data_IF_690430002278
#
_entry.id   IF_690430002278
#
_cell.length_a   1.000
_cell.length_b   1.000
_cell.length_c   1.000
_cell.angle_alpha   90.00
_cell.angle_beta   90.00
_cell.angle_gamma   90.00
#
_symmetry.space_group_name_H-M   'P 1'
#
loop_
_entity.id
_entity.type
_entity.pdbx_description
1 polymer ?
#
# COMPACT_ATOMS: atom_id res chain seq x y z
N UNK A 1 25.18 -19.97 -0.32
CA UNK A 1 23.91 -18.89 0.00
C UNK A 1 23.94 -17.83 -1.50
N UNK A 2 22.72 -18.10 -1.64
CA UNK A 2 22.09 -17.06 -3.04
C UNK A 2 22.23 -15.60 -2.24
N UNK A 3 23.23 -14.48 -3.64
CA UNK A 3 23.25 -13.34 -3.04
C UNK A 3 21.94 -12.42 -3.19
N UNK A 4 22.01 -11.57 -2.40
CA UNK A 4 20.48 -10.69 -2.17
C UNK A 4 20.53 -10.08 -3.18
N UNK A 5 21.33 -9.67 -4.13
CA UNK A 5 21.00 -8.79 -5.65
C UNK A 5 20.21 -9.92 -6.51
N UNK A 6 20.87 -10.84 -6.25
CA UNK A 6 19.91 -11.92 -7.44
C UNK A 6 18.37 -12.45 -6.62
N UNK A 7 18.39 -12.91 -5.51
CA UNK A 7 16.94 -13.14 -5.26
C UNK A 7 15.95 -11.92 -5.03
N UNK A 8 16.63 -10.85 -4.52
CA UNK A 8 15.64 -9.81 -5.10
C UNK A 8 15.16 -9.13 -6.11
N UNK A 9 16.51 -9.57 -6.99
CA UNK A 9 15.81 -9.34 -8.47
C UNK A 9 14.96 -10.20 -9.25
N UNK A 10 14.86 -11.94 -8.51
CA UNK A 10 14.01 -12.49 -9.27
C UNK A 10 12.50 -12.53 -8.88
N UNK A 11 12.51 -12.21 -7.54
CA UNK A 11 11.37 -11.50 -6.56
C UNK A 11 10.60 -10.13 -7.44
N UNK A 12 11.42 -9.15 -7.53
CA UNK A 12 11.01 -7.86 -8.16
C UNK A 12 10.67 -7.97 -9.53
N UNK A 13 11.29 -8.99 -10.54
CA UNK A 13 10.79 -9.57 -12.07
C UNK A 13 9.48 -9.86 -12.27
N UNK A 14 9.06 -10.71 -11.46
CA UNK A 14 7.36 -11.03 -11.17
C UNK A 14 7.08 -9.89 -10.88
N UNK A 15 7.13 -9.27 -9.89
CA UNK A 15 6.09 -7.83 -9.26
C UNK A 15 5.94 -7.02 -10.32
N UNK A 16 7.05 -6.42 -10.64
CA UNK A 16 7.57 -5.29 -11.63
C UNK A 16 6.72 -5.62 -12.94
N UNK A 17 6.75 -7.33 -13.67
CA UNK A 17 6.22 -7.57 -15.11
C UNK A 17 4.46 -7.07 -14.52
N UNK A 18 4.06 -7.51 -13.12
CA UNK A 18 2.53 -7.65 -12.91
C UNK A 18 2.15 -6.00 -12.53
N UNK A 19 2.77 -5.33 -11.84
CA UNK A 19 2.93 -3.79 -11.82
C UNK A 19 2.53 -3.42 -13.55
N UNK A 20 3.57 -3.18 -14.34
CA UNK A 20 3.39 -3.13 -15.74
C UNK A 20 2.40 -3.64 -16.59
N UNK A 21 1.76 -4.34 -16.24
CA UNK A 21 0.46 -4.29 -16.64
C UNK A 21 -0.47 -3.91 -16.29
N UNK A 22 -0.68 -4.20 -15.07
CA UNK A 22 -1.86 -3.03 -14.34
C UNK A 22 -1.59 -1.91 -14.92
N UNK A 23 -0.96 -1.10 -14.85
CA UNK A 23 -0.65 0.40 -15.33
C UNK A 23 -0.06 0.60 -16.89
N UNK A 24 -0.50 -0.77 -17.90
CA UNK A 24 -0.89 -0.63 -19.26
C UNK A 24 -2.51 -0.59 -19.38
N UNK A 25 -2.93 -1.82 -18.94
CA UNK A 25 -4.49 -1.52 -18.52
C UNK A 25 -5.08 -0.12 -18.59
N UNK A 26 -4.63 0.54 -17.15
CA UNK A 26 -5.03 1.67 -16.48
C UNK A 26 -4.82 2.64 -17.84
N UNK A 27 -3.84 3.03 -18.34
CA UNK A 27 -3.74 4.10 -19.36
C UNK A 27 -4.86 3.64 -20.70
N UNK A 28 -5.34 2.33 -20.71
CA UNK A 28 -6.00 1.69 -21.75
C UNK A 28 -7.42 2.45 -21.76
N UNK A 29 -7.85 2.55 -19.93
CA UNK A 29 -9.16 2.26 -19.31
C UNK A 29 -9.42 3.55 -19.74
N UNK A 30 -8.02 4.94 -18.88
CA UNK A 30 -8.01 6.38 -19.39
C UNK A 30 -8.39 6.74 -20.43
N UNK A 31 -7.46 6.13 -21.76
CA UNK A 31 -7.97 6.54 -23.08
C UNK A 31 -9.21 6.09 -23.95
N UNK A 32 -10.20 5.18 -23.16
CA UNK A 32 -11.30 4.65 -23.87
C UNK A 32 -11.76 5.68 -23.16
N UNK A 33 -12.15 5.92 -21.83
CA UNK A 33 -13.02 6.85 -21.36
C UNK A 33 -13.13 8.64 -21.52
N UNK A 34 -11.84 8.83 -21.86
CA UNK A 34 -12.03 10.19 -22.95
C UNK A 34 -12.92 10.34 -23.78
N UNK A 35 -12.01 9.01 -24.88
CA UNK A 35 -12.73 8.97 -26.42
C UNK A 35 -14.19 8.81 -26.25
N UNK A 36 -14.73 7.89 -25.02
CA UNK A 36 -16.20 8.07 -25.10
C UNK A 36 -17.04 9.15 -24.39
N UNK A 37 -16.38 9.86 -23.34
CA UNK A 37 -16.49 11.45 -23.70
C UNK A 37 -16.63 12.13 -24.34
N UNK A 38 -16.11 12.51 -25.15
CA UNK A 38 -15.74 12.98 -26.73
C UNK A 38 -17.06 12.82 -27.62
N UNK A 39 -17.40 11.52 -27.83
CA UNK A 39 -18.26 11.10 -28.26
C UNK A 39 -19.82 11.32 -28.06
N UNK A 40 -20.03 11.50 -26.41
CA UNK A 40 -21.15 11.38 -25.76
C UNK A 40 -21.05 13.36 -25.60
N UNK A 41 -20.66 14.28 -26.13
CA UNK A 41 -21.00 15.54 -25.65
C UNK A 41 -20.33 15.92 -24.46
N UNK A 42 -19.80 15.12 -23.74
CA UNK A 42 -19.74 15.12 -21.81
C UNK A 42 -17.90 15.72 -21.57
N UNK A 43 -17.86 15.86 -23.27
CA UNK A 43 -15.94 16.07 -22.85
C UNK A 43 -16.07 18.07 -22.34
N UNK A 44 -14.54 17.85 -21.29
CA UNK A 44 -14.80 19.44 -20.76
C UNK A 44 -13.65 19.72 -20.25
N UNK A 45 -12.83 20.61 -19.95
CA UNK A 45 -11.33 20.87 -19.71
C UNK A 45 -10.88 19.87 -18.34
N UNK A 46 -11.86 19.66 -17.60
CA UNK A 46 -11.37 18.56 -16.27
C UNK A 46 -11.69 17.05 -16.86
N UNK A 47 -11.85 16.99 -18.13
CA UNK A 47 -12.18 14.80 -18.52
C UNK A 47 -11.31 14.38 -18.46
N UNK A 48 -9.95 14.88 -19.05
CA UNK A 48 -8.72 14.24 -18.65
C UNK A 48 -8.01 13.77 -17.13
N UNK A 49 -7.82 14.71 -16.17
CA UNK A 49 -7.71 14.88 -15.23
C UNK A 49 -8.59 13.67 -14.00
N UNK A 50 -9.88 13.94 -14.58
CA UNK A 50 -10.94 12.99 -13.37
C UNK A 50 -10.92 11.45 -13.87
N UNK A 51 -10.70 11.54 -15.38
CA UNK A 51 -10.87 9.71 -15.58
C UNK A 51 -9.48 9.23 -15.16
N UNK A 52 -8.02 10.20 -15.45
CA UNK A 52 -6.88 9.78 -15.17
C UNK A 52 -7.09 9.45 -13.31
N UNK A 53 -7.57 10.56 -12.49
CA UNK A 53 -7.60 10.29 -11.17
C UNK A 53 -8.70 8.97 -10.60
N UNK A 54 -9.68 8.85 -11.56
CA UNK A 54 -10.78 7.69 -11.07
C UNK A 54 -10.01 5.81 -11.17
N UNK A 55 -9.26 6.02 -12.45
CA UNK A 55 -8.62 4.77 -12.97
C UNK A 55 -7.63 4.70 -12.29
N UNK A 56 -6.37 6.16 -12.18
CA UNK A 56 -5.37 5.65 -10.77
C UNK A 56 -5.90 4.67 -9.61
N UNK A 57 -6.76 5.40 -9.05
CA UNK A 57 -7.31 5.07 -7.84
C UNK A 57 -7.51 3.72 -8.10
N UNK A 58 -8.18 2.80 -9.10
CA UNK A 58 -8.57 1.43 -9.25
C UNK A 58 -7.43 1.05 -9.55
N UNK A 59 -6.77 1.50 -10.33
CA UNK A 59 -4.91 0.69 -10.75
C UNK A 59 -4.12 0.33 -9.17
N UNK A 60 -4.21 1.73 -8.47
CA UNK A 60 -3.47 1.47 -7.06
C UNK A 60 -4.17 0.50 -6.13
N UNK A 61 -5.34 -0.02 -6.21
CA UNK A 61 -6.48 -0.76 -5.08
C UNK A 61 -5.89 -2.19 -6.27
N UNK A 62 -6.10 -2.28 -7.39
CA UNK A 62 -5.84 -3.86 -8.04
C UNK A 62 -4.03 -3.84 -7.54
N UNK A 63 -3.26 -3.06 -7.91
CA UNK A 63 -2.01 -3.19 -7.79
C UNK A 63 -1.80 -3.49 -6.48
N UNK A 64 -2.41 -3.16 -5.23
CA UNK A 64 -2.37 -3.59 -4.00
C UNK A 64 -2.75 -4.96 -3.65
N UNK A 65 -3.76 -5.15 -4.09
CA UNK A 65 -3.99 -6.41 -3.66
C UNK A 65 -3.27 -7.54 -4.38
N UNK A 66 -3.09 -7.19 -5.59
CA UNK A 66 -1.75 -8.01 -6.58
C UNK A 66 -0.78 -8.44 -5.92
N UNK A 67 0.28 -7.17 -5.41
CA UNK A 67 0.93 -7.27 -4.74
C UNK A 67 0.76 -7.89 -3.52
N UNK A 68 0.15 -7.94 -2.39
CA UNK A 68 -0.42 -8.36 -1.61
C UNK A 68 -0.43 -10.27 -1.79
N UNK A 69 -1.17 -10.53 -3.01
CA UNK A 69 -1.30 -11.71 -3.22
C UNK A 69 0.23 -12.72 -3.33
N UNK A 70 1.11 -12.16 -4.27
CA UNK A 70 2.44 -12.15 -4.77
C UNK A 70 3.09 -12.19 -3.05
N UNK A 71 3.18 -11.10 -2.63
CA UNK A 71 4.08 -11.35 -1.54
C UNK A 71 3.73 -12.25 -0.56
N UNK A 72 2.33 -12.90 -0.17
CA UNK A 72 1.97 -14.15 0.80
C UNK A 72 2.79 -15.21 0.01
N UNK A 73 2.36 -15.81 -1.63
CA UNK A 73 2.43 -16.46 -2.24
C UNK A 73 3.93 -17.32 -1.86
N UNK A 74 5.02 -16.28 -1.68
CA UNK A 74 6.82 -16.30 -1.44
C UNK A 74 6.74 -17.58 -0.50
N UNK A 75 5.69 -17.04 0.77
CA UNK A 75 5.62 -17.82 2.30
C UNK A 75 5.03 -19.14 1.98
N UNK A 76 4.02 -18.90 0.88
CA UNK A 76 3.47 -20.59 0.85
C UNK A 76 4.33 -21.52 -0.50
N UNK A 77 5.10 -21.25 -1.31
CA UNK A 77 5.39 -22.02 -2.04
C UNK A 77 6.48 -22.70 -1.76
N UNK A 78 6.93 -23.62 -1.46
CA UNK A 78 8.09 -24.85 -1.48
C UNK A 78 9.53 -24.44 -2.85
N UNK A 79 9.17 -24.07 -3.84
CA UNK A 79 9.76 -23.38 -4.73
C UNK A 79 10.50 -22.43 -4.44
N UNK A 80 10.65 -21.52 -3.10
CA UNK A 80 11.02 -20.35 -2.54
C UNK A 80 11.96 -20.79 -1.41
N UNK A 81 11.06 -21.54 -0.64
CA UNK A 81 11.78 -22.31 0.39
C UNK A 81 13.14 -23.24 0.21
N UNK A 82 13.18 -23.47 -1.09
CA UNK A 82 14.28 -24.25 -1.25
C UNK A 82 15.56 -23.43 -1.59
N UNK A 83 15.62 -22.18 -1.44
CA UNK A 83 16.87 -21.62 -2.62
C UNK A 83 17.57 -21.04 -0.88
N UNK A 84 18.81 -21.59 -0.51
CA UNK A 84 19.28 -21.35 0.90
C UNK A 84 19.81 -19.79 0.98
N UNK A 85 19.16 -19.45 1.38
CA UNK A 85 18.52 -17.91 2.42
C UNK A 85 18.35 -18.09 3.70
N UNK A 86 18.84 -17.24 4.50
CA UNK A 86 18.50 -16.91 5.50
C UNK A 86 16.89 -16.31 5.96
N UNK A 87 16.23 -16.77 7.14
CA UNK A 87 15.03 -16.13 7.10
C UNK A 87 14.48 -14.81 7.09
N UNK A 88 15.67 -14.08 8.17
CA UNK A 88 15.22 -12.83 7.71
C UNK A 88 16.06 -12.20 6.78
N UNK A 89 16.65 -12.77 6.17
CA UNK A 89 16.73 -11.94 4.88
C UNK A 89 15.76 -11.95 3.56
N UNK A 90 15.34 -13.38 3.54
CA UNK A 90 14.20 -14.19 2.90
C UNK A 90 12.98 -13.23 2.89
N UNK A 91 12.51 -12.90 4.49
CA UNK A 91 11.18 -11.79 4.67
C UNK A 91 11.69 -10.61 4.67
N UNK A 92 12.95 -9.51 5.00
CA UNK A 92 13.00 -8.22 4.36
C UNK A 92 12.97 -8.18 2.53
N UNK A 93 13.67 -9.54 2.33
CA UNK A 93 13.56 -8.59 0.65
C UNK A 93 12.30 -8.79 -0.14
N UNK A 94 11.57 -10.26 0.61
CA UNK A 94 9.76 -10.01 0.02
C UNK A 94 9.10 -8.63 0.11
N UNK A 95 9.28 -8.47 1.59
CA UNK A 95 8.74 -6.70 2.02
C UNK A 95 9.53 -5.50 1.39
N UNK A 96 10.33 -6.02 1.44
CA UNK A 96 11.14 -4.36 0.37
C UNK A 96 10.75 -4.41 -0.99
N UNK A 97 10.95 -5.73 -1.56
CA UNK A 97 10.26 -6.14 -3.28
C UNK A 97 9.51 -5.80 -3.37
N UNK A 98 7.86 -6.14 -2.56
CA UNK A 98 6.78 -5.46 -2.62
C UNK A 98 6.57 -3.93 -2.28
N UNK A 99 7.52 -3.56 -1.69
CA UNK A 99 7.21 -1.83 -1.23
C UNK A 99 8.10 -1.32 -2.46
N UNK A 100 8.71 -1.31 -3.18
CA UNK A 100 9.71 -0.88 -4.26
C UNK A 100 8.56 -1.65 -5.46
N UNK A 101 7.18 -2.38 -5.66
CA UNK A 101 6.82 -2.45 -6.39
C UNK A 101 5.40 -1.91 -6.34
N UNK A 102 5.03 -1.37 -4.95
CA UNK A 102 3.73 -0.05 -5.03
C UNK A 102 4.13 1.16 -4.91
N UNK A 103 5.71 1.90 -4.84
CA UNK A 103 6.91 2.64 -4.99
C UNK A 103 6.62 3.32 -6.38
N UNK A 104 7.12 2.03 -7.35
CA UNK A 104 7.23 2.23 -8.60
C UNK A 104 6.09 2.75 -9.11
N UNK A 105 4.90 2.08 -8.92
CA UNK A 105 3.67 2.24 -9.59
C UNK A 105 3.31 3.55 -8.90
N UNK A 106 2.96 4.13 -8.00
CA UNK A 106 2.42 5.09 -7.10
C UNK A 106 3.40 6.78 -7.99
N UNK A 107 4.49 6.61 -7.99
CA UNK A 107 5.43 7.02 -8.84
C UNK A 107 5.16 7.52 -10.81
N UNK A 108 4.84 6.31 -11.27
CA UNK A 108 4.22 6.36 -12.39
C UNK A 108 2.87 7.18 -12.59
N UNK A 109 1.76 6.72 -11.49
CA UNK A 109 0.67 7.07 -11.14
C UNK A 109 0.56 8.98 -11.17
N UNK A 110 1.72 8.76 -10.43
CA UNK A 110 1.75 10.70 -9.83
C UNK A 110 2.55 11.62 -10.98
N UNK A 111 3.56 10.57 -12.01
CA UNK A 111 3.64 11.29 -13.31
C UNK A 111 2.24 11.64 -14.31
N UNK A 112 1.93 10.20 -14.47
CA UNK A 112 0.54 10.36 -14.94
C UNK A 112 -0.64 11.38 -14.53
N UNK A 113 -0.86 11.47 -13.86
CA UNK A 113 -1.49 12.97 -12.87
C UNK A 113 -1.19 13.56 -13.11
N UNK A 114 0.07 14.24 -12.71
CA UNK A 114 1.06 15.63 -13.08
C UNK A 114 0.88 16.41 -14.63
N UNK A 115 0.90 15.10 -15.61
CA UNK A 115 0.98 15.27 -17.16
C UNK A 115 -0.71 15.87 -17.38
N UNK A 116 -1.48 14.96 -16.87
CA UNK A 116 -2.70 14.99 -17.36
C UNK A 116 -3.42 16.32 -16.77
N UNK A 117 -2.81 17.19 -15.30
CA UNK A 117 -3.41 18.08 -14.63
C UNK A 117 -2.17 19.71 -15.50
N UNK A 118 -0.87 19.21 -16.34
CA UNK A 118 -0.59 20.36 -16.65
C UNK A 118 -1.30 20.78 -18.16
N UNK A 119 -2.13 20.33 -18.24
CA UNK A 119 -2.69 20.66 -19.71
C UNK A 119 -4.01 21.53 -19.30
N UNK A 120 -4.86 21.56 -18.15
CA UNK A 120 -5.76 22.73 -17.67
C UNK A 120 -5.27 23.74 -16.07
N UNK A 121 -3.77 23.48 -15.80
CA UNK A 121 -3.43 23.81 -14.63
C UNK A 121 -4.40 24.96 -13.58
N UNK A 122 -4.12 25.84 -15.05
CA UNK A 122 -4.50 27.50 -14.57
C UNK A 122 -5.99 26.80 -13.65
N UNK A 123 -6.72 26.56 -14.52
CA UNK A 123 -8.58 25.85 -14.08
C UNK A 123 -8.46 25.75 -13.10
N UNK A 124 -7.32 24.34 -12.55
CA UNK A 124 -7.14 23.61 -11.58
C UNK A 124 -6.96 24.16 -10.27
N UNK A 125 -6.10 25.44 -10.38
CA UNK A 125 -5.67 26.16 -9.54
C UNK A 125 -6.77 27.44 -9.03
N UNK A 126 -7.45 28.01 -10.16
CA UNK A 126 -8.79 28.71 -9.84
C UNK A 126 -9.85 27.71 -8.86
N UNK A 127 -9.93 26.62 -9.07
CA UNK A 127 -10.94 25.94 -8.54
C UNK A 127 -10.36 25.40 -6.98
N UNK A 128 -9.43 25.26 -6.75
CA UNK A 128 -8.77 25.32 -5.79
C UNK A 128 -8.92 26.64 -4.76
N UNK A 129 -8.25 27.54 -5.40
CA UNK A 129 -8.53 28.76 -5.11
C UNK A 129 -10.05 28.66 -4.24
N UNK A 130 -10.72 28.34 -5.03
CA UNK A 130 -12.23 28.44 -4.76
C UNK A 130 -13.04 27.52 -3.57
N UNK A 131 -12.24 26.56 -3.71
CA UNK A 131 -12.59 25.65 -2.72
C UNK A 131 -11.54 26.24 -1.13
N UNK A 132 -10.66 26.83 -0.76
CA UNK A 132 -9.67 27.53 -0.40
C UNK A 132 -10.85 28.60 0.91
N UNK A 133 -11.25 29.14 -0.40
CA UNK A 133 -12.47 30.17 -0.13
C UNK A 133 -13.48 30.07 0.79
N UNK A 134 -13.82 28.47 0.26
CA UNK A 134 -15.27 28.00 0.81
C UNK A 134 -14.52 27.64 2.35
N UNK A 135 -13.49 27.24 2.48
CA UNK A 135 -13.30 26.65 3.67
C UNK A 135 -12.38 27.51 4.84
N UNK A 136 -12.87 29.13 4.59
CA UNK A 136 -12.51 29.93 4.81
C UNK A 136 -11.18 30.46 5.02
N UNK A 137 -9.88 29.85 4.42
CA UNK A 137 -8.69 30.13 3.81
C UNK A 137 -8.71 31.14 3.01
N UNK A 138 -7.98 32.42 3.15
CA UNK A 138 -8.42 33.19 2.37
C UNK A 138 -6.86 33.24 1.52
N UNK A 139 -5.84 32.56 1.79
CA UNK A 139 -4.58 32.51 0.76
C UNK A 139 -4.02 31.04 1.16
N UNK A 140 -4.49 30.60 -0.54
CA UNK A 140 -3.75 28.92 -0.92
C UNK A 140 -2.19 29.36 -0.70
N UNK A 141 -1.46 28.93 0.38
CA UNK A 141 -0.19 28.76 -0.04
C UNK A 141 -0.34 27.21 -0.42
N UNK A 142 0.39 27.55 -1.96
CA UNK A 142 0.67 26.58 -3.11
C UNK A 142 1.79 25.54 -2.18
N UNK A 143 2.68 25.79 -1.43
CA UNK A 143 4.19 25.08 -0.70
C UNK A 143 2.97 24.30 -0.03
N UNK A 144 2.01 24.25 0.70
CA UNK A 144 1.12 23.91 1.77
C UNK A 144 0.57 22.30 0.94
N UNK A 145 0.10 22.86 -0.16
CA UNK A 145 -0.43 22.14 -1.04
C UNK A 145 0.25 21.21 -1.27
N UNK A 146 1.52 21.06 -1.45
CA UNK A 146 2.20 20.51 -2.16
C UNK A 146 3.17 19.24 -0.68
N UNK A 147 2.74 19.16 0.62
CA UNK A 147 3.03 19.40 1.39
C UNK A 147 2.24 18.37 1.96
N UNK A 148 0.72 18.97 1.90
CA UNK A 148 -0.29 18.00 2.21
C UNK A 148 0.06 17.10 1.25
N UNK A 149 0.23 16.97 0.27
CA UNK A 149 0.45 15.78 -0.64
C UNK A 149 1.57 14.96 -0.44
N UNK A 150 2.54 15.37 -0.08
CA UNK A 150 3.37 14.47 0.44
C UNK A 150 3.36 13.63 1.41
N UNK A 151 2.85 14.44 2.59
CA UNK A 151 2.02 13.81 3.47
C UNK A 151 1.45 12.78 3.21
N UNK A 152 0.27 12.50 2.59
CA UNK A 152 -0.90 11.73 2.08
C UNK A 152 0.22 10.65 1.45
N UNK A 153 0.94 10.49 0.84
CA UNK A 153 1.90 9.69 0.06
C UNK A 153 3.08 8.90 0.86
N UNK A 154 3.65 9.83 2.11
CA UNK A 154 3.95 9.23 2.96
C UNK A 154 3.06 7.98 4.11
N UNK A 155 1.94 8.69 4.57
CA UNK A 155 1.47 7.59 5.31
C UNK A 155 0.59 6.78 4.15
N UNK A 156 0.07 6.94 3.27
CA UNK A 156 -0.35 5.09 2.58
C UNK A 156 1.38 4.35 2.19
N UNK A 157 1.83 4.80 1.87
CA UNK A 157 3.20 3.95 1.82
C UNK A 157 3.06 3.35 3.49
N UNK A 158 3.56 3.79 4.40
CA UNK A 158 3.61 3.74 6.03
C UNK A 158 2.31 2.59 6.45
N UNK A 159 1.11 3.33 5.91
CA UNK A 159 0.24 1.65 5.74
C UNK A 159 -0.30 0.78 5.25
N UNK A 160 1.09 1.11 4.28
CA UNK A 160 1.01 -0.30 3.19
C UNK A 160 1.79 -1.30 3.27
N UNK A 161 2.99 -0.47 4.02
CA UNK A 161 3.82 -1.73 4.90
C UNK A 161 3.17 -2.14 6.21
N UNK A 162 2.58 -1.72 7.02
CA UNK A 162 1.87 -2.28 8.49
C UNK A 162 0.80 -3.27 8.01
N UNK A 163 -0.07 -2.93 6.52
CA UNK A 163 -1.15 -4.20 6.16
C UNK A 163 -0.10 -5.24 5.81
N UNK A 164 1.44 -5.26 5.03
CA UNK A 164 2.00 -6.34 4.61
C UNK A 164 2.02 -7.09 5.78
N UNK A 165 2.90 -6.26 6.79
CA UNK A 165 3.41 -7.28 8.00
C UNK A 165 2.35 -7.84 9.02
N UNK A 166 0.72 -6.92 8.75
CA UNK A 166 -0.03 -7.32 9.53
C UNK A 166 -0.70 -8.70 9.02
N UNK A 167 -0.86 -8.61 7.72
CA UNK A 167 -1.48 -10.09 6.85
C UNK A 167 -0.36 -10.97 7.07
N UNK A 168 1.35 -10.90 6.92
CA UNK A 168 1.72 -12.20 6.95
C UNK A 168 1.73 -12.28 8.63
N UNK A 169 1.49 -11.68 9.60
CA UNK A 169 1.51 -12.07 10.99
C UNK A 169 0.25 -12.45 10.76
N UNK A 170 -1.02 -12.61 10.27
CA UNK A 170 -2.25 -13.32 10.42
C UNK A 170 -2.10 -15.11 9.85
N UNK A 171 -1.19 -14.71 8.80
CA UNK A 171 -1.15 -15.98 7.59
C UNK A 171 -0.34 -16.84 8.74
N UNK A 172 0.90 -16.05 8.95
CA UNK A 172 2.05 -17.01 9.80
C UNK A 172 1.82 -17.53 11.21
N UNK A 173 0.59 -17.20 12.03
CA UNK A 173 0.00 -17.33 13.40
C UNK A 173 -0.82 -18.29 12.83
N UNK A 174 -1.91 -18.45 11.63
CA UNK A 174 -2.81 -19.33 11.15
C UNK A 174 -1.67 -20.71 11.31
N UNK A 175 -0.81 -20.80 10.21
CA UNK A 175 0.22 -22.01 10.20
C UNK A 175 0.77 -22.15 11.16
N UNK A 176 1.15 -21.58 12.23
CA UNK A 176 1.95 -22.15 13.42
C UNK A 176 1.09 -22.40 14.84
N UNK A 177 -0.70 -22.36 14.49
CA UNK A 177 -0.98 -23.13 15.44
C UNK A 177 -1.64 -24.09 14.52
N UNK A 178 -1.56 -24.40 13.42
CA UNK A 178 -2.00 -25.54 13.21
C UNK A 178 -1.38 -26.75 13.28
N UNK A 179 0.31 -26.82 13.51
CA UNK A 179 1.06 -27.83 14.20
C UNK A 179 1.14 -28.19 15.01
N UNK A 180 0.61 -27.12 16.37
CA UNK A 180 0.74 -27.88 17.58
C UNK A 180 -0.65 -28.68 18.18
N UNK A 181 -2.18 -28.81 17.27
CA UNK A 181 -3.41 -28.90 18.09
C UNK A 181 -4.15 -29.64 17.06
N UNK A 182 -4.72 -30.73 17.94
CA UNK A 182 -5.42 -31.96 17.30
C UNK A 182 -6.57 -31.22 17.07
N UNK A 183 -7.82 -31.87 15.93
CA UNK A 183 -8.78 -30.71 15.04
C UNK A 183 -9.74 -30.55 16.32
N UNK A 184 -10.12 -30.80 17.57
CA UNK A 184 -11.01 -30.38 18.45
C UNK A 184 -10.14 -29.18 18.91
N UNK A 185 -8.91 -28.87 19.48
CA UNK A 185 -8.29 -27.50 19.92
C UNK A 185 -8.06 -26.78 18.58
N UNK A 186 -8.46 -26.69 17.64
CA UNK A 186 -8.74 -25.60 16.76
C UNK A 186 -9.33 -24.68 16.52
N UNK A 187 -10.78 -25.01 17.45
CA UNK A 187 -11.22 -24.03 17.92
C UNK A 187 -11.00 -22.82 18.38
N UNK A 188 -10.13 -22.65 19.51
CA UNK A 188 -9.92 -21.90 20.38
C UNK A 188 -8.75 -21.06 19.84
N UNK A 189 -7.89 -21.70 18.81
CA UNK A 189 -6.66 -20.59 17.72
C UNK A 189 -7.64 -20.24 16.94
N UNK A 190 -8.41 -21.06 16.00
CA UNK A 190 -9.56 -19.61 15.04
C UNK A 190 -10.29 -18.59 15.96
N UNK A 191 -10.24 -18.60 17.13
CA UNK A 191 -11.38 -17.93 17.80
C UNK A 191 -9.99 -16.67 18.07
N UNK A 192 -8.59 -17.15 18.61
CA UNK A 192 -7.93 -15.84 18.56
C UNK A 192 -6.88 -15.33 17.36
N UNK A 193 -7.41 -16.13 16.78
CA UNK A 193 -6.87 -15.65 15.02
C UNK A 193 -8.37 -15.10 15.03
N UNK A 194 -9.41 -14.91 14.85
CA UNK A 194 -10.69 -13.85 14.61
C UNK A 194 -10.29 -13.12 15.51
N UNK A 195 -10.04 -12.63 16.85
CA UNK A 195 -9.80 -11.67 17.31
C UNK A 195 -8.77 -10.85 17.20
N UNK A 196 -7.66 -11.45 16.70
CA UNK A 196 -6.59 -10.63 16.31
C UNK A 196 -6.88 -10.26 15.21
N UNK A 197 -7.18 -10.69 13.98
CA UNK A 197 -7.86 -10.15 12.46
C UNK A 197 -8.84 -9.10 13.35
N UNK A 198 -9.53 -8.80 13.81
CA UNK A 198 -10.58 -8.29 14.16
C UNK A 198 -10.16 -6.95 14.67
N UNK A 199 -9.33 -6.88 15.73
CA UNK A 199 -8.62 -6.12 16.87
C UNK A 199 -8.15 -5.26 15.30
N UNK A 200 -6.53 -5.87 14.75
CA UNK A 200 -6.01 -5.24 13.64
C UNK A 200 -6.97 -4.46 12.77
N UNK A 201 -8.22 -5.15 11.98
CA UNK A 201 -9.04 -4.32 11.27
C UNK A 201 -9.64 -3.44 12.02
N UNK A 202 -9.80 -3.32 13.20
CA UNK A 202 -10.65 -2.38 13.76
C UNK A 202 -9.64 -1.34 14.36
N UNK A 203 -8.42 -1.45 14.44
CA UNK A 203 -7.08 -0.67 14.71
C UNK A 203 -6.83 -0.02 13.13
N UNK A 204 -6.65 -0.80 12.48
CA UNK A 204 -6.16 0.15 10.79
C UNK A 204 -7.48 1.33 10.74
N UNK A 205 -8.68 0.78 10.50
CA UNK A 205 -9.77 1.32 10.14
C UNK A 205 -10.08 2.84 11.37
N UNK A 206 -9.67 2.54 12.47
CA UNK A 206 -9.24 3.85 13.73
C UNK A 206 -8.43 5.02 13.02
N UNK A 207 -7.29 4.11 12.71
CA UNK A 207 -6.07 4.91 12.15
C UNK A 207 -6.41 6.04 11.01
N UNK A 208 -6.71 5.24 10.19
CA UNK A 208 -6.95 5.62 9.09
C UNK A 208 -8.06 6.95 9.15
N UNK A 209 -8.83 7.04 9.92
CA UNK A 209 -9.50 7.93 10.29
C UNK A 209 -9.01 8.99 11.13
N UNK A 210 -8.31 8.98 11.90
CA UNK A 210 -7.81 9.62 12.83
C UNK A 210 -6.72 10.59 11.98
N UNK A 211 -5.97 9.96 10.79
CA UNK A 211 -4.84 10.40 9.87
C UNK A 211 -5.77 11.21 8.87
N UNK A 212 -6.97 10.83 8.34
CA UNK A 212 -7.76 11.89 7.64
C UNK A 212 -7.48 13.27 8.30
N UNK A 213 -7.97 13.21 9.30
CA UNK A 213 -7.94 14.35 10.03
C UNK A 213 -7.31 14.99 10.23
N UNK A 214 -5.85 14.41 10.62
CA UNK A 214 -4.52 14.68 11.08
C UNK A 214 -3.61 15.21 10.05
N UNK A 215 -4.36 14.96 9.02
CA UNK A 215 -3.35 15.58 7.75
C UNK A 215 -4.30 16.47 7.24
N UNK A 216 -5.80 16.79 7.22
CA UNK A 216 -6.72 17.76 7.03
C UNK A 216 -6.31 18.84 7.76
N UNK A 217 -6.00 18.58 8.82
CA UNK A 217 -5.69 20.03 9.97
C UNK A 217 -4.29 20.38 10.04
N UNK A 218 -3.20 19.83 9.37
CA UNK A 218 -1.62 20.41 8.46
C UNK A 218 -2.11 21.08 7.11
N UNK A 219 -3.11 21.54 6.91
CA UNK A 219 -3.62 22.25 6.15
C UNK A 219 -4.14 24.14 6.82
N UNK A 220 -4.24 24.10 7.77
CA UNK A 220 -4.81 24.89 8.71
C UNK A 220 -3.12 25.40 9.92
N UNK A 221 -2.86 24.51 10.51
CA UNK A 221 -1.94 24.86 11.47
C UNK A 221 -0.38 23.84 11.43
N UNK A 222 0.24 24.56 11.50
CA UNK A 222 2.28 24.71 11.44
C UNK A 222 2.66 23.58 12.56
N UNK A 223 1.87 23.60 13.82
CA UNK A 223 2.28 23.13 15.04
C UNK A 223 1.86 21.25 14.28
N UNK A 224 1.39 20.48 13.63
CA UNK A 224 0.18 19.08 13.15
C UNK A 224 1.72 18.74 12.81
N UNK A 225 3.10 18.88 12.12
CA UNK A 225 4.04 18.49 12.09
C UNK A 225 4.43 17.35 12.69
N UNK A 226 4.79 18.08 13.38
CA UNK A 226 4.96 16.95 14.69
C UNK A 226 4.54 15.60 15.12
N UNK A 227 2.84 16.05 15.31
CA UNK A 227 1.95 15.09 15.78
C UNK A 227 2.29 13.83 14.36
N UNK A 228 2.26 14.47 13.08
CA UNK A 228 1.60 13.55 11.73
C UNK A 228 3.10 12.74 11.68
N UNK A 229 4.38 13.41 12.36
CA UNK A 229 5.87 12.87 12.50
C UNK A 229 5.56 11.33 13.57
N UNK A 230 5.22 11.69 14.48
CA UNK A 230 4.96 10.84 15.34
C UNK A 230 3.94 9.98 15.00
N UNK A 231 2.97 10.15 14.41
CA UNK A 231 1.98 9.25 13.84
C UNK A 231 2.93 7.81 12.66
N UNK A 232 3.18 8.59 12.10
CA UNK A 232 4.33 7.46 10.41
C UNK A 232 5.04 6.79 11.46
N UNK A 233 5.89 7.61 12.29
CA UNK A 233 6.80 6.65 13.37
C UNK A 233 6.11 5.77 13.91
N UNK A 234 4.32 6.01 14.82
CA UNK A 234 4.40 4.97 15.47
C UNK A 234 3.58 3.59 14.22
N UNK A 235 3.16 3.83 13.00
CA UNK A 235 3.22 3.00 12.45
C UNK A 235 4.09 2.44 12.12
N UNK A 236 5.62 2.55 11.80
CA UNK A 236 6.80 1.94 11.36
C UNK A 236 7.26 1.58 13.01
N UNK A 237 6.91 1.68 13.87
CA UNK A 237 7.48 0.47 15.23
C UNK A 237 6.64 -0.86 15.23
N UNK A 238 5.54 -0.64 15.13
CA UNK A 238 4.13 -1.43 15.33
C UNK A 238 4.86 -2.53 13.77
N UNK A 239 4.96 -1.84 12.66
CA UNK A 239 5.42 -2.57 11.59
C UNK A 239 6.41 -3.28 11.67
N UNK A 240 7.51 -2.51 12.26
CA UNK A 240 8.69 -3.30 12.64
C UNK A 240 8.34 -4.23 14.07
N UNK A 241 7.67 -4.41 14.91
CA UNK A 241 7.42 -5.08 15.95
C UNK A 241 6.78 -6.17 15.16
N UNK A 242 5.99 -6.06 14.27
CA UNK A 242 5.12 -7.25 13.48
C UNK A 242 6.40 -7.74 12.59
N UNK A 243 7.22 -7.64 12.00
CA UNK A 243 8.11 -7.95 11.28
C UNK A 243 9.06 -9.37 11.89
N UNK A 244 9.35 -8.09 12.71
CA UNK A 244 10.00 -9.27 13.73
C UNK A 244 9.62 -10.71 14.52
N UNK A 245 8.09 -10.61 15.16
CA UNK A 245 7.32 -11.94 14.86
C UNK A 245 7.58 -12.39 14.11
N UNK A 246 7.15 -12.05 12.75
CA UNK A 246 6.95 -12.83 11.78
C UNK A 246 8.06 -13.60 11.32
N UNK A 247 9.68 -13.25 11.04
CA UNK A 247 10.86 -13.71 11.07
C UNK A 247 10.87 -14.57 12.14
N UNK A 248 10.43 -14.22 13.63
CA UNK A 248 10.71 -15.48 14.70
C UNK A 248 9.47 -16.61 14.48
N UNK A 249 8.49 -16.21 14.19
CA UNK A 249 7.91 -17.38 13.66
C UNK A 249 7.82 -17.99 12.26
N UNK A 250 8.68 -17.72 11.57
CA UNK A 250 9.49 -18.22 10.35
C UNK A 250 10.20 -19.29 10.75
N UNK A 251 11.33 -18.56 11.38
CA UNK A 251 12.67 -19.45 12.05
C UNK A 251 11.90 -20.19 13.16
N UNK A 252 11.15 -20.38 13.74
CA UNK A 252 10.86 -21.75 14.94
C UNK A 252 9.75 -22.23 14.74
N UNK A 253 8.56 -21.95 13.94
CA UNK A 253 7.22 -22.23 14.17
C UNK A 253 6.68 -23.01 12.69
N UNK A 254 7.70 -22.68 11.57
CA UNK A 254 7.36 -23.02 10.49
C UNK A 254 8.18 -23.84 9.62
N UNK A 255 8.22 -24.76 10.36
CA UNK A 255 9.32 -26.15 9.77
C UNK A 255 8.34 -26.91 8.91
N UNK A 256 8.74 -27.31 7.64
CA UNK A 256 8.22 -27.92 6.72
C UNK A 256 7.29 -29.14 7.20
N UNK A 257 6.00 -29.17 6.91
CA UNK A 257 5.56 -30.43 6.57
C UNK A 257 5.66 -30.87 5.70
N UNK A 258 6.88 -31.96 5.45
CA UNK A 258 6.87 -32.75 4.19
C UNK A 258 5.42 -33.27 4.33
N UNK A 259 4.59 -33.33 2.56
CA UNK A 259 3.39 -34.05 2.98
C UNK A 259 4.14 -35.26 2.38
N UNK A 260 4.22 -36.47 3.28
CA UNK A 260 4.29 -38.13 2.98
C UNK A 260 2.66 -38.41 2.18
#
# INVERSE_FOLDING_TARGET
MTSFKNFFSALMGEKFRNVNFILLINIVAIVISVIWAMINGNFTNATFFQYTMTWSFIAMLVGFIRLTVLHEKIYTRDSFRLIPVGDIKFYLTNLLTSFVGIFYMCAIELVLSAATAAINWQQYVDEFKLMAQMYGSQNLDIGRLVWTFVAMIIIMLAVTVLAWTTISLIHLLGRAGGSFLPSSQSRILNFVVYIVVIFIVLRVVGFIMDMVQNSTNMLTNTNDIWNFSLFVIGILVVAAIEAAVNIYLMSHWVETVSES
#
